data_IF_009358886259
#
_entry.id   IF_009358886259
#
_cell.length_a   1.000
_cell.length_b   1.000
_cell.length_c   1.000
_cell.angle_alpha   90.00
_cell.angle_beta   90.00
_cell.angle_gamma   90.00
#
_symmetry.space_group_name_H-M   'P 1'
#
loop_
_entity.id
_entity.type
_entity.pdbx_description
1 polymer ?
#
# COMPACT_ATOMS: atom_id res chain seq x y z
N UNK A 1 -4.20 -3.87 6.17
CA UNK A 1 -5.33 -5.03 6.64
C UNK A 1 -4.25 -6.24 5.67
N UNK A 2 -4.65 -7.30 6.26
CA UNK A 2 -4.21 -8.50 5.35
C UNK A 2 -5.56 -9.16 4.68
N UNK A 3 -5.40 -9.04 3.65
CA UNK A 3 -6.13 -9.23 2.48
C UNK A 3 -6.38 -10.72 2.37
N UNK A 4 -5.50 -11.73 3.20
CA UNK A 4 -5.40 -13.09 2.99
C UNK A 4 -6.78 -13.91 2.93
N UNK A 5 -7.69 -13.37 3.29
CA UNK A 5 -9.10 -13.95 3.40
C UNK A 5 -9.93 -13.53 2.18
N UNK A 6 -9.60 -13.01 1.56
CA UNK A 6 -10.35 -12.30 0.53
C UNK A 6 -9.92 -12.88 -0.68
N UNK A 7 -8.71 -12.92 -0.66
CA UNK A 7 -7.70 -13.74 -2.05
C UNK A 7 -7.94 -15.04 -1.93
N UNK A 8 -8.14 -15.89 -3.10
CA UNK A 8 -7.96 -17.03 -3.44
C UNK A 8 -6.96 -16.88 -4.55
N UNK A 9 -5.74 -18.19 -5.01
CA UNK A 9 -4.86 -18.49 -6.26
C UNK A 9 -5.20 -19.77 -6.12
N UNK A 10 -4.44 -20.18 -7.28
CA UNK A 10 -4.42 -21.71 -7.43
C UNK A 10 -2.67 -21.26 -6.68
N UNK A 11 -3.02 -22.57 -6.33
CA UNK A 11 -1.38 -23.61 -5.94
C UNK A 11 -0.60 -23.42 -6.93
N UNK A 12 0.65 -23.11 -7.15
CA UNK A 12 1.63 -22.71 -7.66
C UNK A 12 1.40 -22.62 -9.14
N UNK A 13 0.29 -22.13 -8.77
CA UNK A 13 -0.10 -21.15 -10.73
C UNK A 13 0.08 -20.20 -10.89
N UNK A 14 1.12 -19.47 -9.60
CA UNK A 14 1.41 -18.39 -10.62
C UNK A 14 3.30 -18.73 -9.67
N UNK A 15 4.30 -17.45 -10.65
CA UNK A 15 5.30 -17.09 -10.09
C UNK A 15 5.43 -15.40 -9.77
N UNK A 16 5.57 -15.55 -8.61
CA UNK A 16 5.45 -13.79 -7.85
C UNK A 16 7.21 -13.42 -8.24
N UNK A 17 7.37 -12.22 -7.99
CA UNK A 17 8.38 -11.47 -8.14
C UNK A 17 8.34 -10.21 -7.71
N UNK A 18 9.01 -10.16 -6.63
CA UNK A 18 8.90 -8.70 -5.34
C UNK A 18 10.49 -8.03 -5.86
N UNK A 19 10.73 -6.90 -5.61
CA UNK A 19 11.57 -5.68 -5.38
C UNK A 19 12.33 -6.03 -4.41
N UNK A 20 12.18 -6.99 -3.23
CA UNK A 20 12.87 -7.36 -2.49
C UNK A 20 13.40 -8.65 -2.58
N UNK A 21 12.89 -9.44 -3.21
CA UNK A 21 13.93 -10.74 -3.80
C UNK A 21 15.64 -10.45 -4.32
N UNK A 22 16.09 -11.06 -3.66
CA UNK A 22 17.71 -10.50 -4.22
C UNK A 22 18.00 -11.54 -5.97
N UNK A 23 16.78 -12.66 -5.72
CA UNK A 23 17.39 -12.69 -7.16
C UNK A 23 16.22 -13.22 -8.30
N UNK A 24 16.54 -13.01 -9.64
CA UNK A 24 15.52 -12.87 -10.79
C UNK A 24 14.14 -11.70 -10.50
N UNK A 25 14.74 -10.93 -10.13
CA UNK A 25 14.01 -9.59 -10.17
C UNK A 25 14.41 -8.61 -11.11
N UNK A 26 13.39 -8.31 -12.33
CA UNK A 26 13.45 -6.95 -13.12
C UNK A 26 12.90 -6.31 -13.19
N UNK A 27 13.83 -5.06 -12.91
CA UNK A 27 13.29 -3.86 -12.34
C UNK A 27 12.14 -3.20 -13.21
N UNK A 28 12.32 -3.61 -14.76
CA UNK A 28 11.67 -3.24 -16.09
C UNK A 28 10.25 -3.56 -15.82
N UNK A 29 10.22 -4.71 -14.75
CA UNK A 29 8.44 -5.13 -15.02
C UNK A 29 8.02 -5.05 -13.72
N UNK A 30 8.58 -4.16 -13.38
CA UNK A 30 8.11 -3.85 -11.64
C UNK A 30 6.52 -2.67 -12.03
N UNK A 31 5.55 -3.47 -11.14
CA UNK A 31 4.14 -2.97 -11.06
C UNK A 31 4.31 -2.05 -9.83
N UNK A 32 3.00 -1.08 -9.76
CA UNK A 32 3.13 -0.44 -8.46
C UNK A 32 3.31 -0.30 -7.56
N UNK A 33 2.99 -1.97 -7.05
CA UNK A 33 2.73 -2.61 -5.81
C UNK A 33 4.37 -3.22 -5.16
N UNK A 34 5.31 -2.89 -6.55
CA UNK A 34 6.64 -3.42 -5.95
C UNK A 34 6.35 -5.11 -6.79
N UNK A 35 5.46 -5.58 -7.31
CA UNK A 35 5.66 -6.94 -7.74
C UNK A 35 5.38 -6.89 -9.26
N UNK A 36 5.97 -7.94 -9.45
CA UNK A 36 4.63 -8.68 -10.69
C UNK A 36 4.49 -10.05 -10.77
N UNK A 37 3.49 -11.05 -11.42
CA UNK A 37 3.36 -11.84 -11.68
C UNK A 37 3.26 -12.39 -12.85
N UNK A 38 3.62 -13.98 -12.99
CA UNK A 38 3.76 -14.57 -14.26
C UNK A 38 2.90 -15.95 -13.79
N UNK A 39 1.97 -15.77 -14.70
CA UNK A 39 1.11 -17.18 -14.91
C UNK A 39 1.40 -18.50 -15.24
N UNK A 40 1.41 -19.64 -14.97
CA UNK A 40 1.75 -20.94 -14.94
C UNK A 40 0.29 -21.66 -14.74
N UNK A 41 0.52 -22.72 -15.44
CA UNK A 41 -0.53 -23.47 -15.75
C UNK A 41 -1.52 -23.55 -14.80
N UNK A 42 -3.38 -23.53 -15.36
CA UNK A 42 -4.47 -23.26 -14.53
C UNK A 42 -4.04 -22.23 -13.29
N UNK A 43 -3.56 -20.91 -14.00
CA UNK A 43 -3.21 -19.94 -12.87
C UNK A 43 -4.86 -19.08 -12.78
N UNK A 44 -5.33 -18.66 -11.47
CA UNK A 44 -6.65 -18.39 -11.22
C UNK A 44 -6.42 -17.45 -10.03
N UNK A 45 -7.20 -16.19 -10.29
CA UNK A 45 -7.45 -15.46 -8.77
C UNK A 45 -8.92 -15.43 -8.47
N UNK A 46 -8.76 -15.38 -7.34
CA UNK A 46 -10.85 -14.87 -6.99
C UNK A 46 -10.62 -14.37 -6.14
N UNK A 47 -11.90 -13.28 -5.67
CA UNK A 47 -12.31 -12.06 -4.93
C UNK A 47 -13.36 -12.26 -4.31
N UNK A 48 -13.56 -11.80 -2.89
CA UNK A 48 -15.17 -12.36 -2.25
C UNK A 48 -14.96 -10.99 -1.46
N UNK A 49 -16.08 -10.71 -1.37
CA UNK A 49 -16.59 -9.45 -0.70
C UNK A 49 -16.40 -10.00 0.86
N UNK A 50 -16.14 -9.28 2.06
CA UNK A 50 -16.14 -9.47 3.02
C UNK A 50 -16.78 -8.29 4.10
N UNK A 51 -18.00 -9.17 5.35
CA UNK A 51 -18.84 -8.00 6.16
C UNK A 51 -18.02 -8.01 7.46
N UNK A 52 -17.38 -9.12 7.73
CA UNK A 52 -16.83 -9.63 8.91
C UNK A 52 -16.21 -7.90 9.92
N UNK A 53 -15.88 -7.27 8.73
CA UNK A 53 -15.26 -5.81 9.42
C UNK A 53 -16.29 -4.58 9.50
N UNK A 54 -16.89 -4.57 8.10
CA UNK A 54 -18.00 -3.58 8.23
C UNK A 54 -18.63 -3.77 7.16
N UNK A 55 -20.10 -4.08 7.70
CA UNK A 55 -21.44 -4.60 7.02
C UNK A 55 -21.83 -4.29 5.64
N UNK A 56 -21.36 -3.30 4.96
CA UNK A 56 -21.72 -2.84 3.75
C UNK A 56 -20.20 -3.47 2.79
N UNK A 57 -19.38 -4.25 2.96
CA UNK A 57 -18.09 -5.11 2.43
C UNK A 57 -18.51 -6.09 1.80
N UNK A 58 -19.69 -6.74 1.53
CA UNK A 58 -19.67 -8.11 1.50
C UNK A 58 -20.02 -8.25 -0.46
N UNK A 59 -20.16 -6.55 -0.90
CA UNK A 59 -20.40 -6.62 -2.38
C UNK A 59 -19.30 -5.13 -2.77
N UNK A 60 -19.11 -5.04 -4.18
CA UNK A 60 -18.73 -3.95 -4.47
C UNK A 60 -19.51 -4.04 -5.73
N UNK A 61 -19.17 -2.46 -7.03
CA UNK A 61 -19.31 -2.52 -8.18
C UNK A 61 -18.83 -2.75 -9.42
N UNK A 62 -17.62 -2.87 -9.16
CA UNK A 62 -16.49 -2.94 -10.30
C UNK A 62 -15.42 -3.81 -9.44
N UNK A 63 -15.12 -4.70 -10.67
CA UNK A 63 -13.80 -5.44 -10.15
C UNK A 63 -12.84 -5.48 -11.52
N UNK A 64 -11.48 -5.42 -11.14
CA UNK A 64 -10.79 -5.55 -12.07
C UNK A 64 -9.62 -6.36 -12.17
N UNK A 65 -8.70 -6.84 -13.41
CA UNK A 65 -7.15 -7.44 -13.21
C UNK A 65 -6.86 -6.97 -14.14
N UNK A 66 -5.54 -6.34 -13.66
CA UNK A 66 -4.41 -5.35 -14.49
C UNK A 66 -3.64 -6.26 -14.95
N UNK A 67 -3.14 -6.05 -16.14
CA UNK A 67 -1.80 -6.80 -16.78
C UNK A 67 -0.96 -6.38 -17.93
N UNK A 68 0.03 -6.31 -18.23
CA UNK A 68 0.66 -6.04 -19.33
C UNK A 68 0.86 -6.87 -19.95
N UNK A 69 0.87 -7.29 -21.43
CA UNK A 69 0.99 -8.60 -22.51
C UNK A 69 1.96 -8.18 -23.56
N UNK A 70 2.80 -8.83 -23.79
CA UNK A 70 3.62 -8.72 -25.29
C UNK A 70 2.91 -9.79 -26.30
N UNK A 71 1.89 -10.68 -25.85
CA UNK A 71 1.74 -11.68 -27.18
C UNK A 71 0.02 -11.72 -26.94
N UNK A 72 -0.69 -12.91 -26.92
CA UNK A 72 -2.03 -13.06 -27.29
C UNK A 72 -2.70 -13.67 -25.43
N UNK A 73 -3.63 -12.85 -24.87
CA UNK A 73 -4.34 -13.06 -23.68
C UNK A 73 -5.60 -13.38 -23.63
N UNK A 74 -6.01 -14.60 -23.23
CA UNK A 74 -7.64 -14.88 -23.09
C UNK A 74 -7.82 -14.97 -21.69
N UNK A 75 -8.32 -14.68 -21.13
CA UNK A 75 -8.99 -14.29 -19.64
C UNK A 75 -11.00 -14.88 -19.36
N UNK A 76 -11.01 -15.86 -19.16
CA UNK A 76 -12.34 -16.08 -18.42
C UNK A 76 -12.69 -15.04 -16.84
N UNK A 77 -13.82 -14.72 -16.35
CA UNK A 77 -14.11 -13.55 -16.01
C UNK A 77 -15.58 -14.38 -15.20
N UNK A 78 -15.65 -15.57 -13.94
CA UNK A 78 -16.57 -15.75 -13.29
C UNK A 78 -17.32 -14.72 -12.10
N UNK A 79 -18.25 -14.34 -12.00
CA UNK A 79 -19.16 -13.32 -10.87
C UNK A 79 -20.05 -13.90 -10.82
N UNK A 80 -19.94 -14.00 -9.47
CA UNK A 80 -21.05 -14.77 -8.00
C UNK A 80 -21.51 -16.04 -8.37
N UNK A 81 -20.19 -16.62 -9.13
CA UNK A 81 -20.55 -18.19 -9.33
C UNK A 81 -21.40 -18.24 -10.50
N UNK A 82 -21.39 -17.36 -11.39
CA UNK A 82 -22.54 -17.64 -12.46
C UNK A 82 -21.64 -18.31 -13.46
N UNK A 83 -22.06 -18.06 -14.97
CA UNK A 83 -21.03 -18.47 -15.88
C UNK A 83 -20.13 -17.67 -16.23
N UNK A 84 -19.23 -18.41 -17.06
CA UNK A 84 -17.82 -17.56 -16.99
C UNK A 84 -17.48 -17.41 -18.48
N UNK A 85 -17.52 -15.61 -18.49
CA UNK A 85 -17.75 -15.62 -19.63
C UNK A 85 -16.16 -15.27 -20.18
N UNK A 86 -15.32 -15.55 -21.42
CA UNK A 86 -13.82 -15.75 -21.64
C UNK A 86 -14.13 -14.30 -22.54
N UNK A 87 -12.62 -13.68 -22.59
CA UNK A 87 -12.33 -12.38 -23.34
C UNK A 87 -10.94 -12.59 -24.00
N UNK A 88 -10.58 -12.40 -24.92
CA UNK A 88 -9.22 -11.95 -25.49
C UNK A 88 -9.06 -10.65 -25.84
N UNK A 89 -7.38 -10.81 -25.84
CA UNK A 89 -7.08 -9.31 -25.32
C UNK A 89 -5.80 -9.32 -26.45
N UNK A 90 -5.39 -8.72 -27.02
CA UNK A 90 -4.33 -8.28 -28.55
C UNK A 90 -3.31 -7.60 -27.46
N UNK A 91 -1.84 -7.84 -27.84
CA UNK A 91 -0.92 -6.67 -27.18
C UNK A 91 -1.31 -5.26 -27.79
N UNK A 92 -1.13 -4.03 -26.58
CA UNK A 92 -1.36 -2.59 -26.72
C UNK A 92 -0.22 -1.84 -26.64
N UNK A 93 0.80 -2.85 -26.38
CA UNK A 93 1.93 -2.53 -25.36
C UNK A 93 1.87 -1.40 -24.31
N UNK A 94 0.62 -1.63 -23.83
CA UNK A 94 0.12 -0.60 -22.46
C UNK A 94 0.08 -1.35 -21.48
N UNK A 95 -0.39 -1.10 -20.17
CA UNK A 95 -1.31 -1.56 -18.60
C UNK A 95 -2.52 -1.73 -19.51
N UNK A 96 -3.28 -2.92 -19.22
CA UNK A 96 -5.12 -3.14 -19.82
C UNK A 96 -5.45 -3.48 -18.39
N UNK A 97 -6.70 -3.59 -18.81
CA UNK A 97 -7.29 -4.53 -17.06
C UNK A 97 -9.10 -4.80 -18.26
N UNK A 98 -9.01 -6.23 -17.36
CA UNK A 98 -10.52 -6.62 -17.35
C UNK A 98 -11.09 -5.74 -16.47
N UNK A 99 -12.12 -5.62 -16.74
CA UNK A 99 -13.34 -4.63 -15.80
C UNK A 99 -14.54 -5.41 -15.88
N UNK A 100 -15.29 -6.18 -14.99
CA UNK A 100 -16.92 -6.12 -14.78
C UNK A 100 -17.74 -5.00 -13.94
N UNK A 101 -18.50 -4.93 -14.32
CA UNK A 101 -19.60 -4.16 -13.41
C UNK A 101 -20.80 -4.66 -13.33
N UNK A 102 -21.61 -4.20 -11.97
CA UNK A 102 -22.51 -4.69 -11.19
C UNK A 102 -22.57 -5.13 -9.90
N UNK A 103 -23.40 -5.84 -8.93
CA UNK A 103 -23.72 -6.31 -7.46
C UNK A 103 -22.15 -7.66 -7.78
N UNK A 104 -21.43 -7.38 -7.40
CA UNK A 104 -20.19 -8.33 -7.20
C UNK A 104 -19.84 -8.89 -5.50
N UNK A 105 -20.79 -9.90 -5.38
CA UNK A 105 -20.24 -10.56 -3.94
C UNK A 105 -18.94 -11.63 -3.95
N UNK A 106 -18.49 -11.84 -5.61
CA UNK A 106 -17.20 -12.59 -5.85
C UNK A 106 -16.72 -12.19 -7.35
N UNK A 107 -15.69 -12.38 -7.44
CA UNK A 107 -15.23 -12.72 -8.91
C UNK A 107 -14.28 -13.27 -9.06
N UNK A 108 -13.83 -14.17 -9.85
CA UNK A 108 -12.62 -15.36 -10.07
C UNK A 108 -12.33 -15.22 -12.04
N UNK A 109 -11.11 -14.29 -12.05
CA UNK A 109 -10.74 -14.35 -13.29
C UNK A 109 -10.00 -16.02 -13.65
N UNK A 110 -9.78 -16.53 -14.30
CA UNK A 110 -8.85 -18.10 -15.22
C UNK A 110 -7.94 -17.18 -16.37
N UNK A 111 -6.96 -17.77 -16.12
CA UNK A 111 -6.06 -17.24 -17.11
C UNK A 111 -5.98 -18.53 -17.81
N UNK A 112 -6.53 -18.58 -18.75
CA UNK A 112 -6.92 -19.79 -19.99
C UNK A 112 -5.30 -19.76 -21.08
N UNK A 113 -5.21 -18.41 -21.55
CA UNK A 113 -3.68 -18.49 -22.12
C UNK A 113 -3.47 -17.18 -22.06
N UNK A 114 -1.85 -16.80 -22.00
CA UNK A 114 -1.23 -15.47 -21.25
C UNK A 114 0.63 -15.54 -22.10
N UNK A 115 0.40 -15.27 -23.24
CA UNK A 115 1.59 -15.01 -23.72
C UNK A 115 2.67 -14.40 -23.68
N UNK A 116 4.01 -14.46 -22.85
CA UNK A 116 4.60 -13.07 -22.64
C UNK A 116 3.99 -12.36 -21.88
N UNK A 117 3.05 -12.53 -20.52
CA UNK A 117 2.47 -11.65 -19.89
C UNK A 117 2.46 -11.73 -18.31
N UNK A 118 2.46 -10.59 -17.90
CA UNK A 118 2.63 -9.79 -16.71
C UNK A 118 1.53 -9.50 -16.23
N UNK A 119 1.10 -10.09 -14.71
CA UNK A 119 -0.19 -9.25 -13.66
C UNK A 119 0.33 -8.67 -13.12
N UNK A 120 -0.11 -7.60 -12.48
CA UNK A 120 0.09 -6.45 -11.17
C UNK A 120 -1.42 -6.76 -10.63
N UNK A 121 -2.26 -6.99 -10.54
CA UNK A 121 -3.01 -7.34 -9.13
C UNK A 121 -4.54 -7.36 -9.72
N UNK A 122 -5.68 -7.12 -8.73
CA UNK A 122 -6.76 -7.46 -9.06
C UNK A 122 -7.26 -6.37 -7.91
N UNK A 123 -8.63 -6.31 -8.26
CA UNK A 123 -9.53 -5.06 -6.92
C UNK A 123 -10.57 -5.07 -7.18
N UNK A 124 -11.41 -5.06 -5.96
CA UNK A 124 -13.09 -4.91 -5.90
C UNK A 124 -13.62 -3.40 -5.56
N UNK A 125 -13.93 -2.77 -6.02
CA UNK A 125 -14.21 -1.63 -5.88
C UNK A 125 -15.70 -0.86 -5.72
N UNK A 126 -16.08 0.16 -4.77
CA UNK A 126 -17.50 0.97 -5.01
C UNK A 126 -17.55 2.06 -5.46
N UNK A 127 -18.35 2.39 -6.04
CA UNK A 127 -18.41 3.64 -7.05
C UNK A 127 -19.09 4.86 -6.35
N UNK A 128 -19.10 4.51 -4.55
CA UNK A 128 -19.07 5.79 -3.82
C UNK A 128 -18.45 4.97 -2.93
N UNK A 129 -17.90 6.40 -1.66
CA UNK A 129 -17.09 6.40 -0.65
C UNK A 129 -15.61 6.32 -0.62
N UNK A 130 -14.92 5.62 -0.18
CA UNK A 130 -13.15 5.64 -0.22
C UNK A 130 -12.90 4.28 -0.62
N UNK A 131 -11.62 4.21 -1.30
CA UNK A 131 -11.51 3.34 -1.84
C UNK A 131 -9.94 3.25 -1.74
N UNK A 132 -9.71 2.09 -0.67
CA UNK A 132 -8.30 2.55 -0.04
C UNK A 132 -7.85 0.62 -0.85
N UNK A 133 -6.23 1.52 -1.65
CA UNK A 133 -5.19 0.35 -1.80
C UNK A 133 -4.14 -0.11 -1.06
N UNK A 134 -4.10 -1.12 -0.93
CA UNK A 134 -2.92 -1.73 0.16
C UNK A 134 -1.29 -1.85 -0.39
N UNK A 135 -0.45 -1.18 -0.92
CA UNK A 135 1.15 -1.79 -1.42
C UNK A 135 1.84 -1.98 -0.51
N UNK A 136 1.91 -2.02 0.57
CA UNK A 136 2.67 -2.36 1.53
C UNK A 136 3.52 -3.63 1.32
N UNK A 137 4.56 -3.52 1.27
CA UNK A 137 6.25 -4.65 1.25
C UNK A 137 6.89 -4.39 2.02
N UNK A 138 6.43 -5.88 2.91
CA UNK A 138 7.72 -6.57 4.26
C UNK A 138 8.82 -5.95 3.60
N UNK A 139 10.06 -5.43 4.82
CA UNK A 139 11.00 -5.06 4.80
C UNK A 139 11.51 -4.05 3.70
N UNK A 140 10.92 -3.54 3.16
CA UNK A 140 11.03 -2.47 1.90
C UNK A 140 11.35 -1.01 3.02
N UNK A 141 12.27 -0.46 2.31
CA UNK A 141 12.59 0.76 2.70
C UNK A 141 12.25 2.38 1.98
N UNK A 142 11.60 1.89 1.20
CA UNK A 142 10.52 2.78 0.09
C UNK A 142 11.31 3.30 -0.89
N UNK A 143 12.56 3.28 -1.04
CA UNK A 143 13.75 3.50 -1.69
C UNK A 143 13.27 3.03 -2.96
N UNK A 144 13.25 1.87 -3.45
CA UNK A 144 13.02 0.98 -4.11
C UNK A 144 11.82 1.57 -5.29
N UNK A 145 10.94 2.12 -4.69
CA UNK A 145 9.66 3.24 -5.48
C UNK A 145 10.23 3.95 -6.68
N UNK A 146 11.59 5.14 -6.40
CA UNK A 146 11.86 5.34 -7.36
C UNK A 146 12.89 4.96 -8.47
N UNK A 147 12.54 3.17 -8.47
CA UNK A 147 13.04 2.68 -9.87
C UNK A 147 11.74 1.62 -10.31
N UNK A 148 10.69 1.99 -10.04
CA UNK A 148 9.10 1.59 -10.77
C UNK A 148 9.32 2.72 -12.61
N UNK A 149 8.93 1.74 -12.99
CA UNK A 149 8.91 2.70 -14.29
C UNK A 149 8.13 3.74 -14.37
N UNK A 150 8.25 5.36 -14.83
CA UNK A 150 7.23 6.07 -14.88
C UNK A 150 6.24 6.03 -15.66
N UNK A 151 6.32 5.08 -16.99
CA UNK A 151 5.61 4.70 -17.52
C UNK A 151 4.92 3.79 -17.01
N UNK A 152 4.71 2.92 -16.43
CA UNK A 152 4.33 2.40 -15.74
C UNK A 152 2.83 2.52 -14.58
N UNK A 153 3.74 3.28 -13.63
CA UNK A 153 3.53 4.68 -12.97
C UNK A 153 1.85 5.24 -13.65
N UNK A 154 2.51 5.69 -14.65
CA UNK A 154 1.67 6.82 -15.60
C UNK A 154 0.43 6.19 -15.82
N UNK A 155 0.03 5.11 -16.57
CA UNK A 155 -0.52 3.68 -16.96
C UNK A 155 -1.48 3.48 -15.98
N UNK A 156 -0.96 3.17 -14.92
CA UNK A 156 -1.70 2.81 -13.51
C UNK A 156 -2.85 4.34 -13.43
N UNK A 157 -1.88 5.31 -13.29
CA UNK A 157 -2.86 6.43 -12.80
C UNK A 157 -3.40 6.28 -14.08
N UNK A 158 -3.34 6.56 -15.17
CA UNK A 158 -4.77 7.17 -16.01
C UNK A 158 -5.38 5.78 -16.11
N UNK A 159 -5.70 4.84 -15.34
CA UNK A 159 -6.61 3.80 -15.51
C UNK A 159 -7.29 3.78 -14.08
N UNK A 160 -6.38 3.93 -12.74
CA UNK A 160 -6.66 3.97 -11.19
C UNK A 160 -6.13 5.23 -11.03
N UNK A 161 -6.58 6.48 -11.16
CA UNK A 161 -6.27 7.51 -10.14
C UNK A 161 -6.34 7.47 -8.81
N UNK A 162 -5.39 8.01 -8.12
CA UNK A 162 -5.34 8.07 -6.65
C UNK A 162 -5.42 9.86 -6.32
N UNK A 163 -6.48 9.95 -4.78
CA UNK A 163 -6.46 11.36 -4.39
C UNK A 163 -5.35 11.64 -3.46
N UNK A 164 -5.21 10.73 -3.01
CA UNK A 164 -3.98 10.54 -1.94
C UNK A 164 -3.17 8.96 -1.87
N UNK A 165 -2.11 9.58 -1.87
CA UNK A 165 -1.18 9.09 -1.58
C UNK A 165 -0.01 8.75 0.03
N UNK A 166 -0.44 7.68 0.38
CA UNK A 166 0.04 7.29 2.01
C UNK A 166 1.32 6.72 2.09
N UNK A 167 2.64 7.46 2.35
CA UNK A 167 3.86 6.57 2.55
C UNK A 167 4.26 6.32 3.92
N UNK A 168 4.70 4.96 4.25
CA UNK A 168 5.03 4.70 5.71
C UNK A 168 6.12 3.94 5.45
N UNK A 169 7.14 4.22 5.52
CA UNK A 169 7.83 4.12 5.40
C UNK A 169 9.73 3.93 6.54
N UNK A 170 10.48 3.42 7.26
CA UNK A 170 11.46 3.77 7.64
C UNK A 170 11.62 3.32 9.03
N UNK A 171 11.06 2.04 9.04
CA UNK A 171 11.18 1.14 10.48
C UNK A 171 12.17 0.50 10.03
N UNK A 172 12.30 -0.34 9.15
CA UNK A 172 13.73 -0.81 8.52
C UNK A 172 15.04 -0.80 8.23
N UNK A 173 14.71 0.84 8.75
CA UNK A 173 16.15 1.74 8.29
C UNK A 173 16.76 2.20 9.09
N UNK A 174 15.72 2.14 10.90
CA UNK A 174 16.15 2.51 11.85
C UNK A 174 17.08 1.47 12.53
N UNK A 175 18.10 2.13 13.28
CA UNK A 175 19.47 1.61 14.19
C UNK A 175 19.43 2.21 15.30
N UNK A 176 19.50 1.21 16.30
CA UNK A 176 19.76 1.97 18.28
C UNK A 176 20.19 3.05 17.96
N UNK A 177 20.96 3.45 17.52
CA UNK A 177 22.19 4.67 17.29
C UNK A 177 22.28 5.23 16.41
N UNK A 178 21.14 5.34 15.52
CA UNK A 178 21.41 5.67 14.47
C UNK A 178 21.46 7.37 14.27
N UNK A 179 22.24 8.37 14.03
CA UNK A 179 22.77 9.32 13.95
C UNK A 179 22.73 10.30 12.84
N UNK A 180 22.52 9.71 11.62
CA UNK A 180 22.82 10.04 10.15
C UNK A 180 21.99 9.20 9.32
N UNK A 181 20.75 9.77 8.90
CA UNK A 181 20.26 9.49 7.97
C UNK A 181 20.09 10.38 6.47
N UNK A 182 21.03 11.04 6.14
CA UNK A 182 21.23 11.60 4.74
C UNK A 182 20.85 11.02 3.49
N UNK A 183 21.68 9.49 3.40
CA UNK A 183 21.40 8.86 2.41
C UNK A 183 20.12 8.38 2.41
N UNK A 184 19.29 8.14 3.02
CA UNK A 184 18.10 7.56 3.17
C UNK A 184 17.38 8.65 3.01
N UNK A 185 17.51 9.77 3.68
CA UNK A 185 16.76 11.35 3.16
C UNK A 185 16.59 11.33 1.70
N UNK A 186 18.00 11.29 1.41
CA UNK A 186 18.44 12.12 -0.54
C UNK A 186 17.59 10.89 -1.06
N UNK A 187 17.58 9.05 -0.81
CA UNK A 187 17.16 8.63 -1.40
C UNK A 187 15.48 8.40 -1.88
N UNK A 188 14.64 9.13 -0.18
CA UNK A 188 13.68 8.71 -0.16
C UNK A 188 12.83 10.10 -0.69
N UNK A 189 13.65 11.26 -0.87
CA UNK A 189 13.37 12.76 -1.44
C UNK A 189 13.45 12.23 -3.09
N UNK A 190 14.00 11.52 -3.64
CA UNK A 190 14.22 10.97 -5.20
C UNK A 190 12.85 10.48 -5.07
N UNK A 191 12.70 9.55 -4.69
CA UNK A 191 11.32 8.40 -4.77
C UNK A 191 9.86 9.32 -4.45
N UNK A 192 9.82 10.33 -3.22
CA UNK A 192 8.88 10.80 -3.08
C UNK A 192 8.81 12.07 -4.70
N UNK A 193 9.64 12.54 -5.22
CA UNK A 193 9.73 13.46 -6.58
C UNK A 193 8.75 12.80 -7.85
N UNK A 194 9.76 11.35 -7.95
CA UNK A 194 9.44 10.61 -8.85
C UNK A 194 8.02 10.14 -8.88
N UNK A 195 7.04 9.86 -7.82
CA UNK A 195 5.90 9.69 -7.44
C UNK A 195 4.71 11.01 -7.93
N UNK A 196 5.58 12.01 -7.19
CA UNK A 196 4.85 13.40 -7.74
C UNK A 196 4.78 13.64 -9.03
N UNK A 197 5.95 13.05 -10.29
CA UNK A 197 5.29 13.23 -11.69
C UNK A 197 4.75 12.29 -12.20
N UNK A 198 4.56 11.10 -11.72
CA UNK A 198 3.84 10.33 -12.12
C UNK A 198 2.55 10.33 -11.27
N UNK A 199 1.85 11.12 -10.36
CA UNK A 199 0.88 10.80 -9.85
C UNK A 199 0.56 12.36 -9.81
N UNK A 200 0.56 13.47 -10.49
CA UNK A 200 0.13 15.10 -10.70
C UNK A 200 -0.68 15.42 -9.89
N UNK A 201 -1.84 14.85 -10.23
CA UNK A 201 -3.05 15.23 -8.96
C UNK A 201 -2.81 14.40 -7.39
N UNK A 202 -1.92 13.76 -7.61
CA UNK A 202 -2.23 13.31 -5.87
C UNK A 202 -2.11 13.69 -4.83
N UNK A 203 -2.29 14.00 -3.58
CA UNK A 203 -2.05 14.43 -2.50
C UNK A 203 -0.73 13.07 -2.04
N UNK A 204 -0.23 13.83 -1.32
CA UNK A 204 0.87 13.00 -0.29
C UNK A 204 1.03 13.40 1.26
N UNK A 205 1.25 12.32 1.83
CA UNK A 205 1.17 11.88 3.09
C UNK A 205 2.37 10.99 3.48
N UNK A 206 3.43 11.85 4.30
CA UNK A 206 4.45 10.93 5.04
C UNK A 206 3.97 10.83 6.44
N UNK A 207 4.11 9.55 6.97
CA UNK A 207 4.06 8.69 7.97
C UNK A 207 5.05 8.62 8.42
N UNK A 208 5.42 9.25 9.64
CA UNK A 208 6.59 8.61 10.52
C UNK A 208 6.65 7.79 11.16
N UNK A 209 7.67 7.15 11.04
CA UNK A 209 8.13 6.01 12.43
C UNK A 209 7.13 5.97 13.41
N UNK A 210 6.67 4.80 14.09
CA UNK A 210 6.08 4.91 15.31
C UNK A 210 7.51 4.74 16.45
N UNK A 211 6.74 5.15 18.07
CA UNK A 211 8.01 4.44 18.75
C UNK A 211 8.43 2.86 18.53
N UNK A 212 9.60 2.64 18.87
CA UNK A 212 10.36 1.23 19.24
C UNK A 212 11.42 1.43 20.43
N UNK A 213 10.81 0.02 21.10
CA UNK A 213 11.89 0.22 22.57
C UNK A 213 13.08 -0.88 22.13
N UNK A 214 14.47 -0.53 22.59
CA UNK A 214 15.48 -1.93 23.01
C UNK A 214 15.47 -1.58 24.98
N UNK A 215 16.59 -2.66 24.91
CA UNK A 215 17.05 -2.95 25.73
C UNK A 215 18.28 -2.99 26.37
N UNK A 216 17.92 -1.53 27.59
CA UNK A 216 19.93 -1.17 27.69
C UNK A 216 20.70 -2.22 28.25
N UNK A 217 21.58 -2.21 28.50
CA UNK A 217 22.79 -2.79 28.81
C UNK A 217 22.43 -3.55 30.64
N UNK A 218 21.49 -2.68 31.44
CA UNK A 218 20.61 -2.82 32.30
C UNK A 218 19.15 -3.67 32.51
N UNK A 219 18.97 -3.60 31.36
CA UNK A 219 17.59 -4.53 31.03
C UNK A 219 16.58 -3.93 30.94
N UNK A 220 17.03 -2.51 31.26
CA UNK A 220 15.54 -1.32 30.76
C UNK A 220 15.04 -1.25 29.33
N UNK A 221 14.01 -0.69 29.58
CA UNK A 221 12.88 -0.93 28.02
C UNK A 221 13.21 0.93 28.10
N UNK A 222 13.50 1.28 26.99
CA UNK A 222 13.59 2.88 26.37
C UNK A 222 13.21 2.83 24.87
N UNK A 223 12.92 4.09 24.41
CA UNK A 223 12.75 4.47 23.27
C UNK A 223 14.32 4.79 22.36
N UNK A 224 14.33 3.49 21.37
CA UNK A 224 15.26 3.82 20.76
C UNK A 224 15.84 4.90 20.10
N UNK A 225 16.94 5.33 20.30
CA UNK A 225 17.35 6.94 20.36
C UNK A 225 17.17 7.21 18.40
N UNK A 226 18.01 5.72 17.83
CA UNK A 226 18.17 6.11 16.40
C UNK A 226 16.50 6.35 15.80
N UNK A 227 15.36 6.35 16.29
CA UNK A 227 13.94 6.42 15.96
C UNK A 227 13.63 7.94 15.95
N UNK A 228 14.29 8.31 16.70
CA UNK A 228 13.99 9.78 17.38
C UNK A 228 14.51 10.68 16.38
N UNK A 229 15.90 10.53 15.96
CA UNK A 229 16.91 10.85 14.76
C UNK A 229 15.85 10.98 13.68
N UNK A 230 15.52 9.87 12.79
CA UNK A 230 15.09 9.44 11.94
C UNK A 230 13.20 9.93 11.89
N UNK A 231 12.55 10.16 12.69
CA UNK A 231 11.66 10.89 12.81
C UNK A 231 12.01 12.92 12.47
N UNK A 232 13.06 13.40 12.62
CA UNK A 232 13.78 14.73 12.39
C UNK A 232 13.76 14.47 10.82
N UNK A 233 14.85 13.48 10.38
CA UNK A 233 14.78 13.06 9.05
C UNK A 233 13.79 13.24 7.81
N UNK A 234 12.40 12.71 8.71
CA UNK A 234 11.16 12.72 7.89
C UNK A 234 10.54 13.37 7.93
N UNK A 235 10.72 14.28 9.16
CA UNK A 235 9.80 15.57 8.98
C UNK A 235 10.68 16.41 7.97
N UNK A 236 12.16 16.48 7.75
CA UNK A 236 12.24 17.32 6.98
C UNK A 236 11.95 17.07 5.69
N UNK A 237 12.38 15.42 5.22
CA UNK A 237 11.99 15.03 3.62
C UNK A 237 10.39 15.46 3.53
N UNK A 238 9.63 15.56 4.98
CA UNK A 238 8.50 16.01 3.62
C UNK A 238 8.22 17.54 3.46
N UNK A 239 8.44 18.41 4.45
CA UNK A 239 9.14 20.09 4.34
C UNK A 239 9.82 20.23 3.04
N UNK A 240 10.97 19.79 2.59
CA UNK A 240 11.72 19.90 1.57
C UNK A 240 10.94 19.02 0.41
N UNK A 241 9.77 18.25 0.31
CA UNK A 241 9.33 17.71 -0.73
C UNK A 241 8.26 18.23 -0.81
N UNK A 242 7.65 19.41 0.27
CA UNK A 242 6.16 20.07 0.02
C UNK A 242 5.53 19.15 -0.22
N UNK A 243 4.96 17.77 1.11
CA UNK A 243 3.95 17.12 1.09
C UNK A 243 3.69 17.06 2.85
N UNK A 244 2.39 16.71 2.93
CA UNK A 244 1.63 16.58 4.11
C UNK A 244 2.91 15.18 5.36
N UNK A 245 2.94 15.96 6.79
CA UNK A 245 3.19 15.19 7.38
C UNK A 245 2.28 14.72 8.54
N UNK A 246 2.24 13.43 9.51
CA UNK A 246 1.69 12.50 10.48
C UNK A 246 2.87 12.57 11.19
N UNK A 247 2.87 12.48 12.63
CA UNK A 247 4.11 12.22 13.25
C UNK A 247 3.43 11.00 14.01
N UNK A 248 3.56 10.05 13.61
CA UNK A 248 2.47 8.82 13.99
C UNK A 248 3.10 8.28 15.83
N UNK A 249 4.33 8.70 16.23
CA UNK A 249 5.01 8.30 16.72
C UNK A 249 4.76 9.35 18.22
N UNK A 250 4.68 10.95 17.80
CA UNK A 250 3.88 11.33 18.99
C UNK A 250 2.33 10.91 19.08
N UNK A 251 1.10 10.10 17.81
CA UNK A 251 -0.49 9.80 18.12
C UNK A 251 -0.04 8.60 18.95
N UNK A 252 0.87 7.96 19.07
CA UNK A 252 0.98 6.73 19.60
C UNK A 252 1.53 6.99 21.44
N UNK A 253 1.71 8.09 21.21
CA UNK A 253 2.02 8.83 22.80
C UNK A 253 3.66 9.36 22.96
N UNK A 254 4.31 9.36 22.19
CA UNK A 254 5.86 9.62 22.31
C UNK A 254 6.54 8.96 23.10
N UNK A 255 7.72 9.51 23.53
CA UNK A 255 8.49 8.78 23.86
C UNK A 255 8.32 7.10 25.36
N UNK A 256 8.17 5.84 24.78
CA UNK A 256 8.51 5.01 25.80
C UNK A 256 6.61 4.53 25.37
N UNK A 257 6.02 4.83 24.68
CA UNK A 257 4.44 4.55 24.22
C UNK A 257 4.70 3.25 23.81
N UNK A 258 5.66 2.53 23.28
CA UNK A 258 5.59 1.16 22.28
C UNK A 258 5.22 -0.06 23.72
N UNK A 259 6.40 0.36 25.22
CA UNK A 259 5.93 -0.90 26.22
C UNK A 259 4.77 -0.33 26.69
N UNK A 260 3.73 1.08 26.54
CA UNK A 260 2.67 1.36 26.83
C UNK A 260 1.74 0.45 25.89
N UNK A 261 1.95 0.01 24.77
CA UNK A 261 1.48 -0.56 24.39
C UNK A 261 1.11 -1.83 24.13
N UNK A 262 2.51 -2.34 24.22
CA UNK A 262 2.25 -3.52 24.49
C UNK A 262 1.68 -4.11 25.72
N UNK A 263 1.61 -3.23 27.25
CA UNK A 263 1.31 -4.07 28.27
C UNK A 263 -0.54 -3.18 28.18
N UNK A 264 -0.98 -2.57 27.47
CA UNK A 264 -2.35 -2.18 27.43
C UNK A 264 -3.13 -3.46 27.14
N UNK A 265 -4.49 -3.07 28.08
CA UNK A 265 -5.27 -4.44 28.52
C UNK A 265 -6.69 -4.39 27.06
N UNK A 266 -7.06 -4.54 26.49
CA UNK A 266 -5.89 -5.39 25.97
C UNK A 266 -4.94 -5.19 24.99
N UNK A 267 -3.65 -5.95 24.70
CA UNK A 267 -2.54 -5.70 24.04
C UNK A 267 -2.57 -4.68 22.51
N UNK A 268 -1.56 -4.03 22.40
CA UNK A 268 -2.22 -3.29 21.21
C UNK A 268 -0.64 -3.24 19.96
N UNK A 269 0.25 -3.87 20.75
CA UNK A 269 1.68 -4.26 20.22
C UNK A 269 2.30 -5.29 20.49
N UNK A 270 3.22 -5.77 19.81
CA UNK A 270 3.64 -7.52 20.07
C UNK A 270 4.71 -7.39 21.18
N UNK A 271 4.89 -7.97 22.00
CA UNK A 271 6.42 -7.93 22.70
C UNK A 271 8.10 -7.67 22.58
N UNK A 272 7.95 -7.78 20.64
CA UNK A 272 8.89 -7.40 20.02
C UNK A 272 9.11 -5.90 20.33
N UNK A 273 8.55 -5.59 20.84
CA UNK A 273 8.60 -3.82 21.38
C UNK A 273 9.02 -3.13 20.12
N UNK A 274 8.38 -3.59 18.77
CA UNK A 274 8.59 -2.46 17.48
C UNK A 274 7.59 -2.94 16.76
N UNK A 275 6.91 -3.52 16.69
CA UNK A 275 5.19 -4.09 15.76
C UNK A 275 3.97 -3.84 16.81
N UNK A 276 3.13 -3.02 16.08
CA UNK A 276 1.67 -2.63 16.82
C UNK A 276 1.06 -3.86 16.12
N UNK A 277 0.09 -4.79 16.70
CA UNK A 277 -0.58 -5.40 16.64
C UNK A 277 -2.21 -4.71 15.61
N UNK A 278 -3.11 -6.03 15.20
CA UNK A 278 -4.09 -5.52 14.60
C UNK A 278 -4.72 -4.58 15.22
N UNK A 279 -5.36 -4.38 16.83
CA UNK A 279 -6.11 -3.71 17.67
C UNK A 279 -5.25 -2.55 17.53
N UNK A 280 -3.96 -2.08 17.77
CA UNK A 280 -3.02 -1.31 17.47
C UNK A 280 -3.10 -0.53 16.20
N UNK A 281 -3.14 -0.99 15.54
CA UNK A 281 -3.13 -0.41 13.53
C UNK A 281 -4.84 0.28 13.80
N UNK A 282 -5.49 -0.47 13.83
CA UNK A 282 -7.17 0.17 14.33
C UNK A 282 -7.18 1.27 15.20
N UNK A 283 -6.48 1.74 16.19
CA UNK A 283 -6.45 2.65 17.04
C UNK A 283 -5.88 4.11 16.39
N UNK A 284 -4.57 3.38 16.23
CA UNK A 284 -3.56 4.28 15.22
C UNK A 284 -4.39 4.90 13.81
N UNK A 285 -4.97 3.66 13.13
CA UNK A 285 -6.00 4.10 11.97
C UNK A 285 -7.07 5.38 12.45
N UNK A 286 -7.44 5.05 13.95
CA UNK A 286 -8.44 5.93 14.20
C UNK A 286 -7.93 7.56 14.25
N UNK A 287 -6.61 7.65 15.12
CA UNK A 287 -5.97 8.69 15.40
C UNK A 287 -6.25 9.53 14.09
N UNK A 288 -5.20 8.88 13.25
CA UNK A 288 -5.38 9.45 11.59
C UNK A 288 -6.53 10.04 11.25
N UNK A 289 -7.48 9.23 11.21
CA UNK A 289 -8.46 9.72 10.46
C UNK A 289 -9.53 10.83 11.12
N UNK A 290 -9.40 11.04 12.25
CA UNK A 290 -9.52 11.99 13.17
C UNK A 290 -9.28 13.31 12.80
N UNK A 291 -7.84 13.07 12.86
CA UNK A 291 -6.52 14.23 12.13
C UNK A 291 -6.77 14.63 10.35
N UNK A 292 -7.30 13.93 9.78
CA UNK A 292 -7.84 14.26 8.65
C UNK A 292 -9.31 14.77 8.40
N UNK A 293 -10.02 14.36 9.03
CA UNK A 293 -11.21 14.62 9.60
C UNK A 293 -11.54 16.21 9.67
N UNK A 294 -10.44 16.46 11.15
CA UNK A 294 -10.30 17.91 11.09
C UNK A 294 -9.70 19.13 10.78
N UNK A 295 -8.28 18.36 9.56
CA UNK A 295 -8.16 19.10 8.68
C UNK A 295 -8.72 19.34 7.38
N UNK A 296 -9.75 18.72 7.11
CA UNK A 296 -10.93 18.70 6.01
C UNK A 296 -11.87 19.85 6.63
N UNK A 297 -12.55 19.69 7.91
CA UNK A 297 -13.07 20.71 7.97
C UNK A 297 -12.78 22.14 8.61
N UNK A 298 -11.28 22.10 8.78
CA UNK A 298 -10.52 23.64 8.70
C UNK A 298 -10.31 24.15 7.66
N UNK A 299 -9.85 23.17 6.23
CA UNK A 299 -10.03 23.53 4.73
C UNK A 299 -11.46 23.86 4.59
N UNK A 300 -12.29 23.48 4.96
CA UNK A 300 -13.76 24.02 4.17
C UNK A 300 -14.23 24.77 5.01
N UNK A 301 -14.27 25.25 6.58
CA UNK A 301 -13.98 26.39 6.78
C UNK A 301 -13.25 27.72 6.13
N UNK A 302 -12.21 27.64 6.03
CA UNK A 302 -11.16 28.93 5.35
C UNK A 302 -11.92 28.91 3.92
N UNK A 303 -12.00 28.00 3.10
CA UNK A 303 -12.84 28.03 1.72
C UNK A 303 -14.36 29.13 1.86
N UNK A 304 -15.07 28.63 3.03
CA UNK A 304 -16.22 29.28 3.17
C UNK A 304 -15.86 30.96 3.39
N UNK A 305 -14.99 31.24 4.29
CA UNK A 305 -14.60 32.24 4.54
C UNK A 305 -13.96 33.24 3.62
N UNK A 306 -13.19 32.54 2.42
CA UNK A 306 -12.41 33.64 1.37
C UNK A 306 -13.16 33.67 0.17
N UNK A 307 -14.23 32.77 0.37
CA UNK A 307 -15.70 33.30 -0.74
C UNK A 307 -16.42 34.13 -0.47
N UNK A 308 -16.89 34.93 1.46
CA UNK A 308 -17.47 35.92 1.33
C UNK A 308 -16.46 37.34 1.21
#
# INVERSE_FOLDING_TARGET
MCIRDRVRHSFGGWSSHAVTDSVYFDKKKQGISGHYFVPRERAYVELRGQNKYASLLDTCQIASIFFYNKGEVNLSVCVNRGEAEARDFSTTGRLQQMKVNGRISSVRWDINRADSTLFYGVAMDGTQGVVVDNFSLRGSSGLSLRSIPSKMLQEFNAQRPYDLIILEYGLNVATERGRNYDPYKKGLLTAINHLKECFPQAGFLLLSVGDRDYKTDTGELRTMPGVKNLIRYQQNIAAESGIAFWNMFEAMGGEGSMAGLVHAKPSLANYDYTHINFRGGRHLAGLLYETLIYGKEQYERRKAYEAE
#
